data_IF_886343047236
#
_entry.id   IF_886343047236
#
_cell.length_a   1.000
_cell.length_b   1.000
_cell.length_c   1.000
_cell.angle_alpha   90.00
_cell.angle_beta   90.00
_cell.angle_gamma   90.00
#
_symmetry.space_group_name_H-M   'P 1'
#
loop_
_entity.id
_entity.type
_entity.pdbx_description
1 polymer ?
#
# COMPACT_ATOMS: atom_id res chain seq x y z
N UNK A 1 -9.30 -22.59 0.92
CA UNK A 1 -7.39 -22.21 0.64
C UNK A 1 -7.95 -20.94 -0.61
N UNK A 2 -7.42 -19.82 -0.65
CA UNK A 2 -7.74 -18.84 -1.71
C UNK A 2 -6.01 -18.97 -2.16
N UNK A 3 -5.87 -19.05 -3.37
CA UNK A 3 -4.54 -18.65 -3.65
C UNK A 3 -4.32 -16.91 -3.46
N UNK A 4 -3.09 -16.61 -2.90
CA UNK A 4 -2.80 -15.15 -2.45
C UNK A 4 -1.73 -14.63 -3.16
N UNK A 5 -2.31 -13.50 -3.85
CA UNK A 5 -1.13 -13.00 -4.83
C UNK A 5 -0.14 -11.85 -4.73
N UNK A 6 0.79 -11.44 -4.57
CA UNK A 6 1.25 -10.56 -4.06
C UNK A 6 1.93 -9.33 -5.16
N UNK A 7 1.60 -8.36 -5.31
CA UNK A 7 2.46 -7.93 -6.35
C UNK A 7 3.81 -7.02 -6.00
N UNK A 8 4.97 -6.81 -6.58
CA UNK A 8 6.00 -5.67 -6.25
C UNK A 8 6.23 -4.55 -7.42
N UNK A 9 5.96 -3.96 -6.80
CA UNK A 9 6.59 -2.41 -8.00
C UNK A 9 7.99 -2.05 -7.79
N UNK A 10 8.74 -1.84 -8.43
CA UNK A 10 10.00 -1.82 -8.66
C UNK A 10 10.58 -0.70 -9.11
N UNK A 11 11.09 0.88 -8.90
CA UNK A 11 11.46 1.58 -9.84
C UNK A 11 12.69 1.16 -11.01
N UNK A 12 13.01 1.66 -12.56
CA UNK A 12 13.88 1.06 -12.69
C UNK A 12 15.38 1.22 -12.28
N UNK A 13 15.37 2.72 -11.49
CA UNK A 13 16.98 2.72 -10.99
C UNK A 13 17.63 2.32 -10.06
N UNK A 14 16.42 1.37 -9.32
CA UNK A 14 16.59 0.38 -8.03
C UNK A 14 17.46 -0.98 -8.81
N UNK A 15 16.87 -1.36 -9.93
CA UNK A 15 17.74 -2.16 -10.77
C UNK A 15 19.29 -2.10 -11.24
N UNK A 16 19.92 -0.92 -10.97
CA UNK A 16 20.92 -0.71 -11.55
C UNK A 16 21.96 -1.42 -12.56
N UNK A 17 20.65 -0.78 -13.97
CA UNK A 17 21.24 -0.70 -15.26
C UNK A 17 20.48 -0.72 -16.35
N UNK A 18 20.98 -0.02 -17.77
CA UNK A 18 20.61 0.29 -18.60
C UNK A 18 20.17 -1.03 -19.59
N UNK A 19 19.27 -1.54 -19.97
CA UNK A 19 19.26 -2.33 -20.50
C UNK A 19 19.39 -4.09 -20.81
N UNK A 20 18.93 -4.68 -19.86
CA UNK A 20 18.73 -5.90 -19.67
C UNK A 20 17.87 -6.63 -18.96
N UNK A 21 17.68 -7.89 -18.73
CA UNK A 21 16.89 -8.61 -18.21
C UNK A 21 17.00 -8.52 -16.40
N UNK A 22 16.77 -7.60 -15.45
CA UNK A 22 16.92 -7.54 -14.05
C UNK A 22 16.78 -8.92 -13.80
N UNK A 23 17.63 -9.30 -13.19
CA UNK A 23 17.74 -10.47 -11.84
C UNK A 23 16.73 -9.92 -10.81
N UNK A 24 15.73 -10.48 -10.63
CA UNK A 24 15.13 -10.65 -9.30
C UNK A 24 15.89 -10.86 -8.52
N UNK A 25 16.40 -10.52 -7.13
CA UNK A 25 16.92 -10.34 -6.15
C UNK A 25 15.99 -12.45 -5.85
N UNK A 26 17.45 -13.04 -6.23
CA UNK A 26 17.19 -14.79 -5.82
C UNK A 26 17.10 -14.98 -4.22
N UNK A 27 17.68 -14.29 -3.68
CA UNK A 27 17.91 -13.95 -2.04
C UNK A 27 16.38 -14.11 -1.62
N UNK A 28 15.73 -13.00 -2.08
CA UNK A 28 14.29 -12.46 -1.32
C UNK A 28 13.64 -13.57 -1.90
N UNK A 29 13.05 -14.46 -3.10
CA UNK A 29 12.56 -15.71 -3.21
C UNK A 29 12.69 -16.69 -2.70
N UNK A 30 14.58 -16.73 -2.19
CA UNK A 30 14.72 -18.55 -1.35
C UNK A 30 14.45 -18.25 -0.15
N UNK A 31 14.24 -16.49 0.61
CA UNK A 31 13.98 -16.22 1.92
C UNK A 31 12.15 -16.60 1.99
N UNK A 32 11.29 -16.48 0.99
CA UNK A 32 10.31 -16.30 1.04
C UNK A 32 9.94 -18.19 1.12
N UNK A 33 10.49 -18.95 0.03
CA UNK A 33 10.91 -19.99 0.24
C UNK A 33 10.95 -21.14 1.26
N UNK A 34 11.87 -20.40 2.12
CA UNK A 34 12.00 -21.19 3.69
C UNK A 34 11.26 -21.04 4.22
N UNK A 35 10.38 -20.26 4.50
CA UNK A 35 9.18 -19.75 5.39
C UNK A 35 7.54 -20.64 5.24
N UNK A 36 7.29 -21.33 4.45
CA UNK A 36 6.35 -22.37 3.81
C UNK A 36 6.23 -23.45 3.52
N UNK A 37 5.64 -23.82 4.16
CA UNK A 37 5.81 -25.47 4.10
C UNK A 37 4.32 -25.61 3.02
N UNK A 38 4.48 -26.09 1.85
CA UNK A 38 3.35 -26.20 0.81
C UNK A 38 2.45 -25.54 0.18
N UNK A 39 2.48 -23.87 0.80
CA UNK A 39 1.95 -22.95 0.26
C UNK A 39 3.21 -22.15 -0.76
N UNK A 40 2.17 -21.97 -2.38
CA UNK A 40 2.77 -21.52 -3.10
C UNK A 40 1.96 -19.95 -3.45
N UNK A 41 2.79 -18.67 -3.02
CA UNK A 41 2.42 -17.73 -3.57
C UNK A 41 2.98 -17.02 -4.71
N UNK A 42 1.72 -16.94 -5.59
CA UNK A 42 1.82 -16.17 -7.05
C UNK A 42 2.84 -14.78 -6.92
N UNK A 43 3.85 -14.43 -7.05
CA UNK A 43 4.41 -13.05 -6.99
C UNK A 43 3.96 -12.24 -8.23
N UNK A 44 3.77 -10.97 -8.69
CA UNK A 44 4.32 -10.79 -9.83
C UNK A 44 4.87 -9.36 -10.20
N UNK A 45 6.24 -8.69 -10.39
CA UNK A 45 6.82 -7.82 -10.31
C UNK A 45 6.54 -7.09 -11.79
N UNK A 46 6.61 -5.82 -11.71
CA UNK A 46 6.28 -4.70 -12.64
C UNK A 46 7.52 -3.76 -12.59
N UNK A 47 8.36 -3.85 -13.56
CA UNK A 47 9.45 -2.96 -13.63
C UNK A 47 8.82 -1.14 -14.72
N UNK A 48 8.89 -0.45 -14.48
CA UNK A 48 8.26 0.60 -14.47
C UNK A 48 9.56 2.21 -14.48
N UNK A 49 9.38 2.76 -15.51
CA UNK A 49 9.89 3.89 -15.52
C UNK A 49 9.85 4.92 -13.99
N UNK A 50 11.00 5.49 -13.70
CA UNK A 50 10.67 6.67 -12.70
C UNK A 50 9.81 7.33 -12.28
N UNK A 51 9.46 8.00 -13.63
CA UNK A 51 8.19 9.03 -14.06
C UNK A 51 6.81 8.72 -14.08
N UNK A 52 6.90 7.59 -14.05
CA UNK A 52 5.83 6.25 -14.15
C UNK A 52 5.29 5.94 -12.78
N UNK A 53 6.32 5.88 -12.01
CA UNK A 53 6.43 4.96 -10.96
C UNK A 53 5.18 5.41 -9.75
N UNK A 54 4.79 6.75 -9.39
CA UNK A 54 4.11 6.91 -8.56
C UNK A 54 2.35 6.67 -8.91
N UNK A 55 2.41 6.95 -10.64
CA UNK A 55 1.20 6.63 -11.15
C UNK A 55 0.84 5.14 -10.96
N UNK A 56 1.69 4.36 -11.40
CA UNK A 56 1.72 2.36 -11.41
C UNK A 56 1.42 2.64 -9.51
N UNK A 57 1.85 3.26 -8.73
CA UNK A 57 2.28 2.73 -7.12
C UNK A 57 0.58 2.94 -6.96
N UNK A 58 -0.09 4.47 -7.36
CA UNK A 58 -1.52 4.24 -6.92
C UNK A 58 -2.23 3.67 -7.29
N UNK A 59 -2.20 3.52 -8.76
CA UNK A 59 -2.96 2.31 -9.49
C UNK A 59 -3.08 0.91 -8.94
N UNK A 60 -2.13 0.66 -8.77
CA UNK A 60 -1.73 -0.97 -8.00
C UNK A 60 -2.26 -1.29 -6.38
N UNK A 61 -2.20 0.36 -5.75
CA UNK A 61 -2.89 0.16 -4.30
C UNK A 61 -4.12 -0.10 -4.31
N UNK A 62 -4.85 0.08 -5.22
CA UNK A 62 -6.24 0.81 -5.54
C UNK A 62 -6.96 1.80 -4.27
N UNK A 63 -7.97 1.50 -3.80
CA UNK A 63 -8.87 0.36 -4.64
C UNK A 63 -9.18 0.38 -5.87
N UNK A 64 -10.16 -0.57 -6.65
CA UNK A 64 -10.62 -0.53 -7.90
C UNK A 64 -11.38 0.74 -7.96
N UNK A 65 -12.31 0.39 -7.03
CA UNK A 65 -13.73 1.86 -6.87
C UNK A 65 -12.85 3.12 -6.73
N UNK A 66 -12.53 3.27 -5.59
CA UNK A 66 -10.88 4.70 -5.91
C UNK A 66 -10.27 4.89 -6.54
N UNK A 67 -9.69 4.04 -7.91
CA UNK A 67 -9.33 4.63 -8.76
C UNK A 67 -9.82 5.05 -9.97
N UNK A 68 -11.67 4.26 -9.84
CA UNK A 68 -12.75 4.74 -10.96
C UNK A 68 -12.78 6.06 -10.63
N UNK A 69 -12.97 6.39 -9.52
CA UNK A 69 -13.18 7.74 -8.78
C UNK A 69 -12.15 8.71 -9.28
N UNK A 70 -10.90 8.04 -8.70
CA UNK A 70 -10.04 9.17 -9.40
C UNK A 70 -10.13 9.79 -10.80
N UNK A 71 -9.88 8.75 -11.57
CA UNK A 71 -10.22 8.62 -12.99
C UNK A 71 -11.43 10.04 -13.73
N UNK A 72 -12.27 9.46 -12.74
CA UNK A 72 -13.35 10.49 -13.10
C UNK A 72 -13.11 12.06 -12.74
N UNK A 73 -12.20 11.82 -11.38
CA UNK A 73 -12.18 13.18 -10.66
C UNK A 73 -11.21 14.09 -12.06
N UNK A 74 -10.17 13.21 -12.43
CA UNK A 74 -9.01 13.56 -13.39
C UNK A 74 -10.22 13.99 -15.00
N UNK A 75 -11.09 13.20 -15.39
CA UNK A 75 -11.50 13.94 -16.74
C UNK A 75 -12.61 15.16 -16.05
N UNK A 76 -12.84 15.11 -15.13
CA UNK A 76 -13.87 16.59 -14.64
C UNK A 76 -12.68 17.50 -14.63
N UNK A 77 -11.46 17.41 -14.74
CA UNK A 77 -10.69 18.75 -14.90
C UNK A 77 -9.74 18.89 -16.15
N UNK A 78 -10.44 17.78 -17.30
CA UNK A 78 -10.07 17.69 -18.56
C UNK A 78 -8.57 16.99 -18.81
N UNK A 79 -8.53 15.89 -17.76
CA UNK A 79 -6.67 15.30 -17.06
C UNK A 79 -7.44 13.98 -17.98
N UNK A 80 -6.92 12.78 -17.63
CA UNK A 80 -6.74 11.33 -18.24
C UNK A 80 -5.53 11.06 -17.25
N UNK A 81 -6.42 10.17 -16.34
CA UNK A 81 -5.24 9.72 -15.36
C UNK A 81 -5.12 7.36 -15.98
N UNK A 82 -4.11 7.44 -15.56
CA UNK A 82 -3.54 5.74 -15.76
C UNK A 82 -2.80 5.48 -15.51
N UNK A 83 -1.96 4.11 -15.21
CA UNK A 83 -0.92 4.03 -14.22
C UNK A 83 0.21 4.24 -15.11
N UNK A 84 0.05 4.61 -16.36
CA UNK A 84 1.17 5.47 -16.73
C UNK A 84 1.83 6.81 -16.51
N UNK A 85 0.34 7.80 -16.51
CA UNK A 85 0.90 9.37 -15.70
C UNK A 85 -0.70 9.76 -16.10
N UNK A 86 -0.74 11.28 -15.77
CA UNK A 86 -1.50 12.29 -15.80
C UNK A 86 -1.72 13.12 -16.93
N UNK A 87 -2.32 13.24 -18.08
CA UNK A 87 -2.05 13.91 -19.31
C UNK A 87 -3.32 14.94 -19.34
N UNK A 88 -3.27 15.74 -20.27
CA UNK A 88 -4.00 16.63 -20.53
C UNK A 88 -4.86 15.98 -21.32
N UNK A 89 -6.59 15.88 -21.64
CA UNK A 89 -7.14 15.02 -22.16
C UNK A 89 -6.72 15.36 -23.78
N UNK A 90 -6.44 16.63 -24.29
CA UNK A 90 -6.53 16.77 -26.01
C UNK A 90 -4.93 16.42 -26.35
N UNK A 91 -3.77 16.08 -25.21
CA UNK A 91 -2.38 15.44 -25.55
C UNK A 91 -2.61 13.52 -25.53
N UNK A 92 -3.51 13.55 -25.20
CA UNK A 92 -3.93 11.69 -24.92
C UNK A 92 -4.03 10.83 -25.97
N UNK A 93 -3.99 11.39 -27.34
CA UNK A 93 -4.18 10.82 -28.15
C UNK A 93 -4.98 9.36 -28.26
N UNK A 94 -4.61 8.26 -29.58
CA UNK A 94 -4.49 7.04 -29.09
C UNK A 94 -3.53 6.25 -28.81
N UNK A 95 -2.50 7.28 -28.15
CA UNK A 95 -1.01 7.11 -27.56
C UNK A 95 -1.34 6.10 -25.87
N UNK A 96 -1.65 5.06 -26.03
CA UNK A 96 -2.33 4.22 -24.84
C UNK A 96 -0.88 3.54 -24.74
N UNK A 97 -0.25 3.40 -23.37
CA UNK A 97 1.22 3.11 -22.78
C UNK A 97 2.14 3.62 -22.79
N UNK A 98 3.35 3.74 -22.74
CA UNK A 98 4.74 3.33 -22.48
C UNK A 98 5.44 5.10 -23.22
N UNK A 99 4.63 5.12 -24.42
CA UNK A 99 5.08 6.34 -25.29
C UNK A 99 4.01 7.33 -24.28
N UNK A 100 3.15 7.52 -23.53
CA UNK A 100 2.11 7.95 -22.79
C UNK A 100 2.87 8.58 -21.95
N UNK A 101 3.48 8.11 -21.33
CA UNK A 101 4.74 8.42 -20.19
C UNK A 101 5.82 9.50 -20.45
N UNK A 102 6.61 9.88 -21.80
CA UNK A 102 7.04 10.36 -22.15
C UNK A 102 5.98 12.34 -22.21
N UNK A 103 5.23 12.10 -22.10
CA UNK A 103 4.23 13.26 -21.71
C UNK A 103 3.27 13.71 -20.31
N UNK A 104 3.56 12.56 -19.53
CA UNK A 104 2.92 12.76 -18.12
C UNK A 104 3.25 13.95 -17.49
N UNK A 105 2.30 14.65 -16.91
CA UNK A 105 2.78 15.53 -15.72
C UNK A 105 3.30 14.77 -15.11
N UNK A 106 4.83 16.22 -14.36
CA UNK A 106 5.50 15.39 -13.68
C UNK A 106 4.95 15.62 -12.30
N UNK A 107 4.90 14.52 -11.77
CA UNK A 107 4.69 13.78 -10.01
C UNK A 107 5.93 13.09 -9.75
N UNK A 108 6.22 13.38 -8.42
CA UNK A 108 7.59 12.85 -7.93
C UNK A 108 6.55 11.74 -6.89
N UNK A 109 5.74 12.09 -6.32
CA UNK A 109 4.78 11.05 -5.77
C UNK A 109 3.73 11.46 -5.61
N UNK A 110 2.86 10.08 -5.06
CA UNK A 110 1.30 10.17 -5.13
C UNK A 110 0.47 11.58 -4.40
N UNK A 111 0.84 11.95 -3.55
CA UNK A 111 0.31 13.25 -3.14
C UNK A 111 0.21 14.21 -4.25
N UNK A 112 1.56 14.41 -5.16
CA UNK A 112 1.34 15.42 -6.45
C UNK A 112 0.28 15.17 -6.95
N UNK A 113 -0.13 14.01 -7.49
CA UNK A 113 -1.47 13.26 -8.18
C UNK A 113 -2.74 13.47 -7.79
N UNK A 114 -3.05 13.57 -6.44
CA UNK A 114 -3.50 14.16 -5.93
C UNK A 114 -3.71 16.08 -6.11
N UNK A 115 -2.55 16.43 -5.61
CA UNK A 115 -3.08 17.68 -5.60
C UNK A 115 -3.41 18.66 -7.09
N UNK A 116 -2.75 18.14 -8.43
CA UNK A 116 -2.96 18.76 -9.65
C UNK A 116 -4.73 17.97 -9.77
N UNK A 117 -5.51 17.21 -9.19
CA UNK A 117 -6.89 16.54 -9.21
C UNK A 117 -7.59 17.91 -8.07
N UNK A 118 -7.04 19.03 -7.51
CA UNK A 118 -7.36 19.60 -6.79
C UNK A 118 -7.79 19.24 -5.02
N UNK A 119 -7.07 17.90 -4.91
CA UNK A 119 -7.09 17.04 -4.04
C UNK A 119 -6.12 16.85 -2.67
N UNK A 120 -6.45 16.64 -1.26
CA UNK A 120 -5.57 16.10 -0.47
C UNK A 120 -4.98 15.05 -0.48
N UNK A 121 -3.91 14.39 -0.66
CA UNK A 121 -3.20 13.13 -0.32
C UNK A 121 -4.67 12.17 0.76
N UNK A 122 -4.70 11.11 -0.12
CA UNK A 122 -5.60 10.00 0.68
C UNK A 122 -4.82 8.90 0.87
N UNK A 123 -4.85 8.59 2.15
CA UNK A 123 -3.50 7.70 2.72
C UNK A 123 -4.45 6.16 2.61
N UNK A 124 -3.66 5.24 1.69
CA UNK A 124 -4.05 4.04 1.05
C UNK A 124 -5.47 2.97 1.90
N UNK A 125 -4.98 3.34 3.29
CA UNK A 125 -6.11 2.52 4.16
C UNK A 125 -7.36 3.27 3.77
N UNK A 126 -7.97 4.12 3.65
CA UNK A 126 -8.77 5.25 3.41
C UNK A 126 -9.35 5.22 1.59
N UNK A 127 -9.09 4.09 1.04
CA UNK A 127 -8.89 3.95 -0.77
C UNK A 127 -10.25 2.77 -0.81
N UNK A 128 -11.47 3.51 -0.07
CA UNK A 128 -12.44 2.52 -0.39
C UNK A 128 -13.16 2.96 -1.26
N UNK A 129 -13.89 4.03 -1.81
CA UNK A 129 -14.71 5.12 -2.41
C UNK A 129 -15.85 5.33 -1.48
N UNK A 130 -15.61 5.55 -0.11
CA UNK A 130 -16.50 5.88 1.00
C UNK A 130 -16.94 7.43 1.19
N UNK A 131 -16.22 7.94 0.58
CA UNK A 131 -16.37 9.59 0.51
C UNK A 131 -15.48 9.99 0.81
N UNK A 132 -14.19 9.96 0.48
CA UNK A 132 -12.78 10.31 1.02
C UNK A 132 -12.35 10.91 -0.72
N UNK A 133 -13.14 10.80 -1.05
CA UNK A 133 -12.80 11.31 -2.78
C UNK A 133 -13.51 13.11 -2.14
N UNK A 134 -14.60 13.05 -1.98
CA UNK A 134 -15.16 14.53 -1.68
C UNK A 134 -14.33 14.94 -0.23
N UNK A 135 -14.51 14.53 0.81
CA UNK A 135 -13.96 14.50 1.86
C UNK A 135 -12.55 15.29 1.89
N UNK A 136 -11.50 15.22 0.60
CA UNK A 136 -9.80 15.23 0.15
C UNK A 136 -9.91 16.41 -0.75
N UNK A 137 -11.22 16.47 -1.68
CA UNK A 137 -11.31 17.74 -2.67
C UNK A 137 -11.62 19.11 -2.07
N UNK A 138 -10.76 20.07 -2.48
CA UNK A 138 -10.66 21.58 -2.10
C UNK A 138 -11.97 22.27 -1.46
N UNK A 139 -12.11 22.50 -0.58
CA UNK A 139 -13.39 22.92 0.16
C UNK A 139 -14.63 21.56 0.93
N UNK A 140 -13.80 20.41 0.49
CA UNK A 140 -14.47 19.28 1.41
C UNK A 140 -14.50 19.35 3.02
N UNK A 141 -14.67 18.30 3.46
CA UNK A 141 -14.80 18.76 5.14
C UNK A 141 -13.31 18.47 5.38
N UNK A 142 -12.50 17.56 4.79
CA UNK A 142 -11.14 16.89 4.98
C UNK A 142 -11.05 15.32 5.12
N UNK A 143 -10.57 14.96 5.72
CA UNK A 143 -10.13 13.41 6.07
C UNK A 143 -9.75 13.51 7.02
N UNK A 144 -9.93 12.09 7.86
CA UNK A 144 -9.74 12.14 9.42
C UNK A 144 -8.17 11.96 9.49
N UNK A 145 -7.62 11.99 10.88
CA UNK A 145 -6.48 11.33 10.91
C UNK A 145 -6.42 10.64 11.31
N UNK A 146 -5.76 9.62 10.67
CA UNK A 146 -5.47 7.99 11.16
C UNK A 146 -4.69 7.79 12.33
N UNK A 147 -4.87 6.43 13.09
CA UNK A 147 -4.24 6.25 14.21
C UNK A 147 -2.90 5.61 13.45
N UNK A 148 -1.89 6.30 14.10
CA UNK A 148 -0.36 5.95 13.66
C UNK A 148 -0.03 4.97 14.78
N UNK A 149 0.78 3.97 14.68
CA UNK A 149 1.63 3.27 15.99
C UNK A 149 2.05 4.09 17.40
N UNK A 150 2.54 4.99 17.12
CA UNK A 150 2.57 6.27 18.63
C UNK A 150 1.86 6.61 19.11
N UNK A 151 0.29 6.42 18.60
CA UNK A 151 -0.86 6.58 19.48
C UNK A 151 -1.73 5.69 20.31
N UNK A 152 -0.40 4.32 19.87
CA UNK A 152 -1.06 2.89 20.76
C UNK A 152 -0.73 3.12 22.18
N UNK A 153 -1.55 3.01 23.08
CA UNK A 153 -1.21 2.90 24.62
C UNK A 153 -1.36 1.64 25.25
N UNK A 154 -1.76 0.55 24.35
CA UNK A 154 -1.35 -0.94 24.88
C UNK A 154 -2.42 -1.71 24.12
N UNK A 155 -2.63 -3.09 24.44
CA UNK A 155 -3.46 -4.05 24.14
C UNK A 155 -3.84 -5.21 24.92
N UNK A 156 -5.27 -5.25 24.82
CA UNK A 156 -5.90 -5.84 26.15
C UNK A 156 -6.36 -7.41 25.82
N UNK A 157 -5.77 -7.90 24.78
CA UNK A 157 -6.16 -9.11 24.35
C UNK A 157 -5.21 -10.11 23.51
N UNK A 158 -4.28 -10.04 24.68
CA UNK A 158 -2.99 -11.34 24.37
C UNK A 158 -2.58 -12.87 24.64
N UNK A 159 -2.35 -13.30 24.93
CA UNK A 159 -1.91 -14.74 24.89
C UNK A 159 -0.67 -15.22 25.18
N UNK A 160 -0.34 -16.29 26.58
CA UNK A 160 1.24 -16.40 26.76
C UNK A 160 0.65 -17.83 26.19
N UNK A 161 2.21 -18.42 26.95
CA UNK A 161 2.48 -20.15 26.58
C UNK A 161 1.72 -20.44 28.45
N UNK A 162 1.12 -19.84 28.39
CA UNK A 162 0.29 -20.51 30.09
C UNK A 162 -0.84 -21.09 28.98
N UNK A 163 -1.30 -20.50 27.52
CA UNK A 163 -2.57 -21.13 26.95
C UNK A 163 -2.20 -21.79 25.85
N UNK A 164 -2.35 -20.73 24.53
CA UNK A 164 -1.84 -20.88 22.90
C UNK A 164 -0.89 -19.91 22.53
N UNK A 165 -0.87 -19.42 23.15
CA UNK A 165 0.66 -17.91 22.88
C UNK A 165 1.68 -18.72 22.65
N UNK A 166 2.68 -18.22 22.57
CA UNK A 166 4.30 -18.66 22.36
C UNK A 166 5.56 -17.63 23.07
N UNK A 167 4.92 -17.09 23.60
CA UNK A 167 5.68 -16.10 24.51
C UNK A 167 5.32 -16.30 25.57
N UNK A 168 6.53 -15.68 27.18
CA UNK A 168 6.27 -16.00 28.47
C UNK A 168 5.49 -14.70 28.82
N UNK A 169 5.20 -14.58 29.69
CA UNK A 169 4.54 -13.04 30.05
C UNK A 169 5.64 -12.07 30.34
N UNK A 170 6.84 -12.37 31.06
CA UNK A 170 7.89 -11.63 31.31
C UNK A 170 8.57 -11.38 29.38
N UNK A 171 8.60 -11.87 28.71
CA UNK A 171 8.95 -11.04 27.22
C UNK A 171 7.81 -10.39 26.94
N UNK A 172 6.38 -10.78 26.68
CA UNK A 172 5.59 -9.50 26.65
C UNK A 172 5.53 -8.61 27.21
N UNK A 173 5.69 -8.24 28.68
CA UNK A 173 5.77 -6.98 29.63
C UNK A 173 7.14 -6.30 28.90
N UNK A 174 7.98 -7.40 28.62
CA UNK A 174 9.52 -6.34 28.30
C UNK A 174 9.09 -5.45 26.86
N UNK A 175 8.61 -6.70 25.49
CA UNK A 175 8.44 -6.03 24.37
C UNK A 175 7.33 -4.88 24.59
N UNK A 176 6.18 -5.08 25.40
CA UNK A 176 5.09 -3.99 25.48
C UNK A 176 5.63 -2.54 26.11
N UNK A 177 6.63 -2.98 27.30
CA UNK A 177 7.42 -1.65 27.42
C UNK A 177 8.81 -1.15 26.52
N UNK A 178 9.31 -1.91 25.54
CA UNK A 178 9.87 -1.66 24.47
C UNK A 178 9.04 -0.52 23.67
N UNK A 179 7.80 -1.04 23.76
CA UNK A 179 7.30 -0.04 22.51
C UNK A 179 6.42 1.17 23.15
N UNK A 180 6.61 1.29 24.17
CA UNK A 180 6.38 2.31 25.22
C UNK A 180 4.83 2.71 25.60
N UNK A 181 4.21 1.29 25.88
CA UNK A 181 3.04 0.79 25.56
C UNK A 181 2.89 1.69 27.73
N UNK A 182 1.43 1.82 27.87
CA UNK A 182 1.19 1.99 29.53
C UNK A 182 0.59 0.72 29.60
N UNK A 183 0.20 -0.38 29.61
CA UNK A 183 -0.46 -1.37 29.42
C UNK A 183 -0.72 -2.69 29.09
N UNK A 184 -0.80 -3.65 29.17
CA UNK A 184 -0.68 -4.84 28.80
C UNK A 184 -1.97 -5.93 29.37
N UNK A 185 -3.17 -6.15 28.52
CA UNK A 185 -3.82 -7.04 29.40
C UNK A 185 -3.92 -8.38 28.84
N UNK A 186 -3.18 -9.22 29.82
CA UNK A 186 -3.23 -10.96 29.32
C UNK A 186 -4.50 -11.78 29.10
N UNK A 187 -5.20 -12.53 28.37
CA UNK A 187 -6.21 -13.42 28.65
C UNK A 187 -6.28 -14.45 27.91
N UNK A 188 -5.21 -15.43 28.57
CA UNK A 188 -5.18 -16.46 29.11
C UNK A 188 -6.33 -17.81 28.95
N UNK A 189 -6.35 -18.42 27.84
CA UNK A 189 -7.88 -19.43 28.37
C UNK A 189 -7.66 -19.86 29.39
N UNK A 190 -8.76 -20.59 29.85
CA UNK A 190 -8.64 -21.83 31.13
C UNK A 190 -8.69 -22.63 31.20
N UNK A 191 -8.01 -23.80 31.79
CA UNK A 191 -7.71 -25.14 31.35
C UNK A 191 -8.84 -26.03 31.36
N UNK A 192 -10.24 -25.41 31.20
CA UNK A 192 -11.22 -26.42 30.93
C UNK A 192 -12.00 -25.59 29.53
N UNK A 193 -10.93 -25.06 28.58
CA UNK A 193 -10.90 -24.71 27.47
C UNK A 193 -10.10 -25.69 26.71
N UNK A 194 -10.67 -26.90 25.97
CA UNK A 194 -9.92 -27.61 25.04
C UNK A 194 -9.33 -26.53 23.90
N UNK A 195 -8.70 -25.46 23.59
CA UNK A 195 -8.14 -25.12 21.94
C UNK A 195 -7.29 -25.66 21.74
#
# INVERSE_FOLDING_TARGET
HGESKVSLILEADMLGGTGGHGSVDVQLAETLRERSSDATIDAQVRIVAPVAFPFTLAYFTGSKEHNIRMRQTAIGRGLRLNEFGLFPEEAAGDSIGMEAAKHTIECSDEADIYGHLGMSWVAPEMREDMGEIEAAAEGGVGLPVLIEPSDIKGALHNHTVASDGTATLEEMAEAAMNLGWEYLGIADHSEVLNI
#
